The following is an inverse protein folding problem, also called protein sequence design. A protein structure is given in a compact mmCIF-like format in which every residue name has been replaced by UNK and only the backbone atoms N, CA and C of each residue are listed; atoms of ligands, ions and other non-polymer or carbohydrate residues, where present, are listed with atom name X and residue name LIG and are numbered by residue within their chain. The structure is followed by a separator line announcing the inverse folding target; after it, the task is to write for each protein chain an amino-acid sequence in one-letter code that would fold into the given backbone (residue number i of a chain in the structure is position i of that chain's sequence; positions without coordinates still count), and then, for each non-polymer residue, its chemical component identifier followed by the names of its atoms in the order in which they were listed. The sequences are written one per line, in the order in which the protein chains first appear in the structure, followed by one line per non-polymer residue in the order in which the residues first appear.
data_IF_942328189475
#
_entry.id   IF_942328189475
#
_cell.length_a   1.000
_cell.length_b   1.000
_cell.length_c   1.000
_cell.angle_alpha   90.00
_cell.angle_beta   90.00
_cell.angle_gamma   90.00
#
_symmetry.space_group_name_H-M   'P 1'
#
loop_
_entity.id
_entity.type
_entity.pdbx_description
1 polymer ?
#
# COMPACT_ATOMS: atom_id res chain seq x y z
N UNK A 1 8.78 19.54 -2.27
CA UNK A 1 7.24 19.15 -1.99
C UNK A 1 6.00 19.08 -3.03
N UNK A 2 6.33 20.36 -3.73
CA UNK A 2 5.43 20.72 -4.89
C UNK A 2 5.32 20.13 -5.96
N UNK A 3 6.16 19.03 -6.45
CA UNK A 3 6.20 18.00 -7.15
C UNK A 3 5.20 16.94 -6.78
N UNK A 4 5.00 16.32 -5.74
CA UNK A 4 4.09 15.46 -5.18
C UNK A 4 2.52 16.26 -5.23
N UNK A 5 1.56 15.76 -6.10
CA UNK A 5 0.36 15.69 -5.95
C UNK A 5 -0.80 14.89 -5.49
N UNK A 6 -1.49 15.53 -4.33
CA UNK A 6 -2.21 14.62 -3.45
C UNK A 6 -3.77 14.76 -3.57
N UNK A 7 -4.71 13.48 -4.32
CA UNK A 7 -6.03 13.79 -4.49
C UNK A 7 -6.77 13.21 -3.62
N UNK A 8 -7.51 13.66 -2.89
CA UNK A 8 -8.20 13.15 -2.11
C UNK A 8 -9.38 12.36 -2.46
N UNK A 9 -9.67 10.93 -2.63
CA UNK A 9 -11.11 10.42 -3.32
C UNK A 9 -12.22 9.99 -1.98
N UNK A 10 -13.27 10.31 -2.46
CA UNK A 10 -14.68 10.20 -1.93
C UNK A 10 -14.76 8.49 -1.88
N UNK A 11 -14.90 8.20 -0.35
CA UNK A 11 -15.14 6.89 -0.08
C UNK A 11 -16.44 6.22 -0.91
N UNK A 12 -17.26 7.10 -1.26
CA UNK A 12 -18.65 6.59 -1.45
C UNK A 12 -18.51 6.81 -2.86
N UNK A 13 -17.93 7.69 -3.74
CA UNK A 13 -17.96 7.82 -4.53
C UNK A 13 -16.98 7.15 -5.84
N UNK A 14 -16.01 6.62 -4.88
CA UNK A 14 -14.54 6.34 -5.84
C UNK A 14 -14.11 6.98 -6.48
N UNK A 15 -12.75 6.74 -7.48
CA UNK A 15 -12.42 7.30 -8.83
C UNK A 15 -13.68 8.43 -9.09
N UNK A 16 -13.54 9.15 -9.49
CA UNK A 16 -14.68 9.87 -10.48
C UNK A 16 -14.04 10.42 -11.83
N UNK A 17 -14.42 11.04 -12.52
CA UNK A 17 -14.21 11.86 -14.04
C UNK A 17 -13.58 13.50 -13.40
N UNK A 18 -13.22 13.93 -12.55
CA UNK A 18 -12.91 15.02 -11.78
C UNK A 18 -11.78 14.53 -11.47
N UNK A 19 -11.43 13.37 -10.76
CA UNK A 19 -9.82 12.84 -10.26
C UNK A 19 -8.94 12.15 -11.50
N UNK A 20 -9.96 11.85 -12.35
CA UNK A 20 -9.07 11.07 -13.52
C UNK A 20 -8.42 11.97 -14.08
N UNK A 21 -9.31 13.58 -14.30
CA UNK A 21 -9.12 14.50 -15.26
C UNK A 21 -7.42 15.13 -14.14
N UNK A 22 -7.73 15.08 -13.07
CA UNK A 22 -6.85 16.06 -11.66
C UNK A 22 -5.12 14.78 -12.23
N UNK A 23 -5.43 13.55 -12.12
CA UNK A 23 -4.51 12.18 -11.85
C UNK A 23 -3.89 12.14 -13.08
N UNK A 24 -4.73 12.71 -14.71
CA UNK A 24 -3.54 12.87 -16.02
C UNK A 24 -3.05 13.46 -16.12
N UNK A 25 -3.44 15.03 -15.35
CA UNK A 25 -2.79 16.23 -15.52
C UNK A 25 -1.42 16.23 -14.76
N UNK A 26 -2.09 15.99 -13.59
CA UNK A 26 -0.52 15.67 -12.53
C UNK A 26 0.30 14.69 -13.14
N UNK A 27 -0.09 13.68 -13.79
CA UNK A 27 1.27 12.86 -14.46
C UNK A 27 1.71 13.38 -15.95
N UNK A 28 0.98 14.79 -16.24
CA UNK A 28 1.05 14.54 -17.88
C UNK A 28 1.15 13.64 -18.77
N UNK A 29 -0.24 12.51 -18.50
CA UNK A 29 -0.48 11.58 -19.62
C UNK A 29 -1.50 12.26 -20.40
N UNK A 30 -1.21 12.03 -21.92
CA UNK A 30 -2.09 12.23 -22.90
C UNK A 30 -2.18 11.01 -23.67
N UNK A 31 -2.88 11.50 -24.92
CA UNK A 31 -3.63 10.38 -26.09
C UNK A 31 -3.99 9.04 -25.72
N UNK A 32 -3.30 8.00 -25.81
CA UNK A 32 -3.67 6.99 -25.46
C UNK A 32 -2.85 6.51 -23.75
N UNK A 33 -2.14 6.88 -23.42
CA UNK A 33 -1.57 7.00 -21.66
C UNK A 33 -2.43 7.43 -20.85
N UNK A 34 -3.62 8.62 -21.16
CA UNK A 34 -4.52 9.67 -20.43
C UNK A 34 -5.77 8.42 -20.51
N UNK A 35 -6.21 7.44 -21.85
CA UNK A 35 -6.80 6.81 -21.89
C UNK A 35 -7.22 5.56 -20.92
N UNK A 36 -5.26 4.83 -20.30
CA UNK A 36 -5.12 3.99 -20.02
C UNK A 36 -5.84 4.34 -18.23
N UNK A 37 -4.89 5.48 -17.96
CA UNK A 37 -5.20 6.15 -16.76
C UNK A 37 -6.25 6.51 -16.53
N UNK A 38 -7.64 6.30 -17.49
CA UNK A 38 -9.01 6.29 -17.12
C UNK A 38 -9.44 5.25 -16.78
N UNK A 39 -8.58 3.70 -16.94
CA UNK A 39 -8.88 2.45 -16.78
C UNK A 39 -8.42 2.11 -15.49
N UNK A 40 -6.84 2.49 -15.41
CA UNK A 40 -6.07 1.92 -14.38
C UNK A 40 -6.30 2.66 -13.51
N UNK A 41 -6.29 3.86 -13.23
CA UNK A 41 -6.57 4.49 -11.56
C UNK A 41 -7.81 4.02 -10.76
N UNK A 42 -9.01 3.72 -11.74
CA UNK A 42 -9.93 3.18 -10.70
C UNK A 42 -9.68 1.56 -10.48
N UNK A 43 -9.23 1.15 -11.03
CA UNK A 43 -8.68 -0.03 -10.51
C UNK A 43 -8.23 -0.60 -9.79
N UNK A 44 -7.01 0.56 -9.84
CA UNK A 44 -6.16 0.61 -8.53
C UNK A 44 -6.64 0.78 -7.04
N UNK A 45 -7.62 1.78 -7.21
CA UNK A 45 -8.23 2.09 -6.05
C UNK A 45 -9.19 1.17 -5.51
N UNK A 46 -9.87 0.42 -6.39
CA UNK A 46 -10.89 -0.69 -6.59
C UNK A 46 -10.38 -1.81 -5.67
N UNK A 47 -9.05 -2.04 -6.20
CA UNK A 47 -8.26 -3.17 -5.60
C UNK A 47 -7.86 -2.89 -4.55
N UNK A 48 -7.35 -1.74 -3.74
CA UNK A 48 -6.74 -1.10 -2.81
C UNK A 48 -8.25 -1.46 -1.70
N UNK A 49 -9.45 -0.74 -1.91
CA UNK A 49 -10.19 -1.01 -0.75
C UNK A 49 -10.47 -2.56 -0.74
N UNK A 50 -10.67 -3.28 -2.08
CA UNK A 50 -11.39 -5.01 -1.65
C UNK A 50 -10.28 -5.50 -0.88
N UNK A 51 -9.00 -5.51 -1.42
CA UNK A 51 -7.89 -6.42 -0.58
C UNK A 51 -7.37 -5.45 0.62
N UNK A 52 -7.60 -4.64 1.17
CA UNK A 52 -7.68 -3.88 2.56
C UNK A 52 -6.30 -3.40 2.68
N UNK A 53 -5.82 -2.70 1.70
CA UNK A 53 -4.47 -2.75 1.56
C UNK A 53 -4.22 -1.06 2.33
N UNK A 54 -3.11 -1.34 3.41
CA UNK A 54 -2.35 -0.54 3.49
C UNK A 54 -1.68 0.74 3.09
N UNK A 55 -1.09 0.20 1.66
CA UNK A 55 0.01 0.59 1.10
C UNK A 55 -0.27 0.16 -0.53
N UNK A 56 -0.44 1.27 -1.25
CA UNK A 56 -0.18 0.22 -3.10
C UNK A 56 0.85 1.61 -3.61
N UNK A 57 2.14 1.49 -3.89
CA UNK A 57 2.82 2.28 -4.62
C UNK A 57 3.30 1.89 -5.94
N UNK A 58 2.95 2.38 -6.99
CA UNK A 58 3.60 1.92 -8.38
C UNK A 58 4.76 3.14 -8.63
N UNK A 59 5.52 2.34 -8.67
CA UNK A 59 6.77 2.68 -9.10
C UNK A 59 8.41 2.26 -9.97
N UNK A 60 8.71 2.16 -10.76
CA UNK A 60 7.91 2.93 -11.43
C UNK A 60 6.37 3.02 -12.66
N UNK A 61 5.47 3.94 -12.76
CA UNK A 61 4.32 3.98 -13.76
C UNK A 61 5.09 4.48 -14.89
N UNK A 62 5.05 3.98 -15.88
CA UNK A 62 5.38 3.81 -16.61
C UNK A 62 4.68 4.26 -18.71
N UNK A 63 5.31 5.09 -19.32
CA UNK A 63 4.74 5.56 -20.79
C UNK A 63 5.44 4.73 -21.75
N UNK A 64 5.04 3.67 -22.40
CA UNK A 64 6.13 2.93 -23.54
C UNK A 64 6.04 3.43 -24.82
N UNK A 65 7.02 3.05 -25.85
CA UNK A 65 7.19 4.31 -26.90
C UNK A 65 5.98 4.01 -27.64
N UNK A 66 4.79 3.02 -27.68
CA UNK A 66 3.87 3.45 -28.29
C UNK A 66 2.57 4.35 -27.88
N UNK A 67 2.81 4.74 -26.30
CA UNK A 67 2.09 5.74 -25.88
C UNK A 67 1.29 5.41 -25.00
N UNK A 68 1.37 4.00 -24.94
CA UNK A 68 0.44 2.69 -23.85
C UNK A 68 1.37 3.11 -22.10
N UNK A 69 0.41 3.18 -20.76
CA UNK A 69 1.23 2.97 -19.83
C UNK A 69 0.79 1.75 -19.28
N UNK A 70 2.11 1.44 -18.87
CA UNK A 70 2.34 0.13 -17.94
C UNK A 70 2.50 0.68 -16.55
N UNK A 71 1.47 -0.47 -15.67
CA UNK A 71 2.78 -0.74 -14.07
C UNK A 71 3.87 -1.64 -14.50
N UNK A 72 5.24 -0.94 -14.01
CA UNK A 72 6.24 -1.75 -14.69
C UNK A 72 6.74 -2.75 -13.25
N UNK A 73 6.58 -1.88 -11.78
CA UNK A 73 6.60 -2.22 -10.48
C UNK A 73 5.68 -2.08 -9.47
N UNK A 74 5.53 -2.34 -8.62
CA UNK A 74 4.38 -2.37 -7.45
C UNK A 74 4.83 -2.45 -5.88
N UNK A 75 4.95 -2.04 -4.98
CA UNK A 75 4.81 -2.02 -3.58
C UNK A 75 3.68 -2.07 -3.26
N UNK A 76 3.27 -3.45 -2.48
CA UNK A 76 1.52 -3.37 -1.71
C UNK A 76 2.14 -4.08 -0.54
N UNK A 77 1.34 -3.25 0.81
CA UNK A 77 1.04 -3.80 2.20
C UNK A 77 -0.28 -3.75 2.50
N UNK A 78 -0.48 -4.94 2.82
CA UNK A 78 -2.11 -5.39 3.47
C UNK A 78 -2.13 -4.55 4.93
N UNK A 79 -3.52 -4.27 5.44
CA UNK A 79 -4.09 -4.29 6.75
C UNK A 79 -3.73 -5.67 7.52
N UNK A 80 -2.92 -5.46 8.09
CA UNK A 80 -3.26 -6.54 9.02
C UNK A 80 -4.27 -7.53 9.97
N UNK A 81 -4.55 -6.22 10.47
CA UNK A 81 -6.16 -5.91 10.80
C UNK A 81 -7.24 -7.24 10.25
N UNK A 82 -7.26 -6.76 8.98
CA UNK A 82 -8.33 -7.13 8.04
C UNK A 82 -7.81 -8.77 7.52
N UNK A 83 -6.65 -9.24 7.47
CA UNK A 83 -6.42 -10.25 6.84
C UNK A 83 -7.31 -11.23 6.64
N UNK A 84 -7.62 -11.45 8.16
CA UNK A 84 -8.75 -12.32 8.92
C UNK A 84 -10.35 -12.81 7.57
N UNK A 85 -10.11 -11.34 6.65
CA UNK A 85 -11.03 -11.91 5.60
C UNK A 85 -10.72 -12.03 4.15
N UNK A 86 -9.53 -12.02 4.01
CA UNK A 86 -8.81 -12.23 2.89
C UNK A 86 -7.40 -13.83 2.98
N UNK A 87 -8.28 -14.69 3.03
CA UNK A 87 -7.31 -15.95 2.79
C UNK A 87 -6.84 -16.35 1.44
N UNK A 88 -7.00 -15.64 0.72
CA UNK A 88 -5.96 -15.81 -1.02
C UNK A 88 -4.96 -14.40 -0.36
N UNK A 89 -5.22 -13.64 0.23
CA UNK A 89 -3.43 -12.69 0.75
C UNK A 89 -3.15 -13.69 2.16
N UNK A 90 -3.40 -14.51 2.64
CA UNK A 90 -3.27 -14.85 3.62
C UNK A 90 -1.63 -16.01 3.17
N UNK A 91 -2.47 -16.46 2.01
CA UNK A 91 -1.39 -17.89 1.21
C UNK A 91 -0.37 -17.05 0.82
N UNK A 92 -0.41 -16.18 0.29
CA UNK A 92 0.66 -14.85 -0.41
C UNK A 92 1.86 -14.99 1.48
N UNK A 93 1.41 -15.10 2.10
CA UNK A 93 2.45 -14.46 3.57
C UNK A 93 3.82 -15.24 3.00
N UNK A 94 5.12 -14.24 2.75
CA UNK A 94 6.32 -15.24 2.76
C UNK A 94 7.12 -14.99 4.27
N UNK A 95 7.32 -15.65 4.91
CA UNK A 95 7.47 -15.75 6.55
C UNK A 95 9.56 -15.41 6.45
N UNK A 96 9.64 -16.06 5.35
CA UNK A 96 11.56 -15.90 4.91
C UNK A 96 11.74 -14.70 4.69
N UNK A 97 10.81 -13.52 4.33
CA UNK A 97 11.07 -11.89 4.48
C UNK A 97 10.96 -10.88 6.00
N UNK A 98 10.33 -12.16 6.85
CA UNK A 98 9.71 -11.57 8.45
C UNK A 98 11.49 -11.85 9.47
N UNK A 99 11.13 -11.12 10.43
CA UNK A 99 12.45 -11.77 11.37
C UNK A 99 11.62 -12.53 12.53
N UNK A 100 12.40 -14.00 12.59
CA UNK A 100 12.23 -14.87 13.57
C UNK A 100 11.60 -14.52 14.68
N UNK A 101 12.03 -13.63 15.25
CA UNK A 101 11.61 -13.02 16.79
C UNK A 101 10.13 -12.61 16.77
N UNK A 102 10.13 -11.56 15.29
CA UNK A 102 8.46 -11.16 15.54
C UNK A 102 7.69 -12.34 14.75
N UNK A 103 8.04 -13.40 14.17
CA UNK A 103 7.14 -14.37 13.70
C UNK A 103 6.55 -15.00 15.41
N UNK A 104 7.63 -15.45 15.84
CA UNK A 104 7.29 -16.41 16.93
C UNK A 104 6.59 -15.89 18.22
N UNK A 105 7.27 -14.10 18.44
CA UNK A 105 6.25 -13.57 19.34
C UNK A 105 4.16 -13.04 18.80
N UNK A 106 4.07 -13.23 17.94
CA UNK A 106 3.13 -13.24 16.92
C UNK A 106 2.23 -14.49 17.44
N UNK A 107 2.77 -15.64 17.52
CA UNK A 107 1.82 -16.72 17.80
C UNK A 107 1.67 -16.48 19.35
N UNK A 108 2.02 -16.10 20.35
CA UNK A 108 1.61 -15.74 21.52
C UNK A 108 0.66 -14.18 21.82
N UNK A 109 0.64 -13.58 20.65
CA UNK A 109 -0.34 -12.16 20.53
C UNK A 109 0.74 -10.71 21.50
N UNK A 110 2.03 -11.17 21.20
CA UNK A 110 2.50 -10.38 21.67
C UNK A 110 3.27 -9.34 20.30
N UNK A 111 3.15 -8.09 20.56
CA UNK A 111 3.99 -7.28 19.62
C UNK A 111 6.06 -6.83 20.00
N UNK A 112 6.85 -7.27 19.12
CA UNK A 112 8.10 -7.61 18.82
C UNK A 112 8.41 -6.71 18.36
N UNK A 113 9.26 -5.93 18.24
CA UNK A 113 10.69 -5.21 17.75
C UNK A 113 11.90 -4.94 17.69
N UNK A 114 12.74 -5.43 16.71
CA UNK A 114 13.85 -5.47 17.42
C UNK A 114 14.70 -4.39 17.56
N UNK A 115 15.30 -4.08 18.15
CA UNK A 115 16.17 -2.60 18.51
C UNK A 115 17.97 -2.74 18.79
N UNK A 116 18.88 -2.34 18.30
CA UNK A 116 20.48 -2.35 18.54
C UNK A 116 20.24 -2.13 19.69
N UNK A 117 20.50 -3.03 20.92
CA UNK A 117 20.63 -2.25 22.48
C UNK A 117 21.56 -3.33 23.19
N UNK A 118 21.64 -3.42 24.84
CA UNK A 118 21.73 -4.81 25.56
C UNK A 118 20.66 -4.59 26.40
N UNK A 119 19.53 -3.83 26.99
CA UNK A 119 18.62 -3.57 27.70
C UNK A 119 17.30 -4.22 26.64
N UNK A 120 16.39 -5.08 27.19
CA UNK A 120 15.25 -5.31 26.61
C UNK A 120 14.12 -4.73 27.91
N UNK A 121 13.34 -4.41 26.97
CA UNK A 121 11.70 -4.01 27.48
C UNK A 121 10.52 -4.95 27.56
N UNK A 122 10.15 -5.54 28.72
CA UNK A 122 8.89 -5.88 29.01
C UNK A 122 7.31 -4.96 29.18
N UNK A 123 6.80 -4.78 28.61
CA UNK A 123 5.58 -3.52 29.09
C UNK A 123 4.24 -4.04 28.53
N UNK A 124 3.14 -3.93 29.35
CA UNK A 124 1.57 -4.22 29.06
C UNK A 124 1.37 -2.66 28.36
N UNK A 125 1.82 -2.56 27.44
CA UNK A 125 0.92 -1.73 25.86
C UNK A 125 1.92 -1.07 25.17
N UNK A 126 1.64 -0.35 24.57
CA UNK A 126 2.32 -0.05 23.34
C UNK A 126 2.91 1.18 23.60
N UNK A 127 1.91 2.15 24.25
CA UNK A 127 2.02 3.43 24.88
C UNK A 127 3.05 3.55 26.04
N UNK A 128 3.33 2.60 26.82
CA UNK A 128 3.99 2.54 27.96
C UNK A 128 5.05 2.09 27.47
N UNK A 129 5.46 1.04 26.45
CA UNK A 129 6.65 0.57 25.77
C UNK A 129 7.36 1.62 25.31
N UNK A 130 6.81 2.76 24.30
CA UNK A 130 7.43 3.55 23.65
C UNK A 130 8.13 4.51 24.79
N UNK A 131 7.75 4.69 26.17
CA UNK A 131 8.03 5.70 26.85
C UNK A 131 9.08 4.69 28.02
N UNK A 132 9.41 3.52 27.76
CA UNK A 132 9.97 3.04 28.77
C UNK A 132 11.62 2.74 28.14
#
# INVERSE_FOLDING_TARGET
PEKIITVAIDPEKGVTADDLKTLNGALKLDGDAAKDGGTLFPILYKAFVEKDMSLLEVNPLIVMKNGRLRVLDAKVSFDNNALFRHPDVMELRDTTEEDEKEIEASKYDLAYVALDGNIGCMVNGAGLAMAT
#
